data_IF_770893670059
#
_entry.id   IF_770893670059
#
_cell.length_a   1.000
_cell.length_b   1.000
_cell.length_c   1.000
_cell.angle_alpha   90.00
_cell.angle_beta   90.00
_cell.angle_gamma   90.00
#
_symmetry.space_group_name_H-M   'P 1'
#
loop_
_entity.id
_entity.type
_entity.pdbx_description
1 polymer ?
#
# COMPACT_ATOMS: atom_id res chain seq x y z
N UNK A 1 42.19 3.47 68.26
CA UNK A 1 41.24 2.99 67.42
C UNK A 1 40.96 3.65 66.06
N UNK A 2 40.93 2.97 65.08
CA UNK A 2 40.74 3.06 63.63
C UNK A 2 39.62 3.01 63.32
N UNK A 3 38.71 3.24 62.90
CA UNK A 3 37.05 2.95 62.07
C UNK A 3 37.88 3.05 60.46
N UNK A 4 37.99 2.38 60.02
CA UNK A 4 37.59 1.76 58.58
C UNK A 4 35.76 1.76 57.75
N UNK A 5 36.19 3.04 57.23
CA UNK A 5 34.75 3.34 56.69
C UNK A 5 35.14 2.29 55.01
N UNK A 6 34.45 1.26 55.19
CA UNK A 6 34.01 0.63 54.08
C UNK A 6 32.72 1.87 53.34
N UNK A 7 33.07 2.39 52.33
CA UNK A 7 32.69 2.98 51.20
C UNK A 7 31.97 2.08 50.41
N UNK A 8 31.15 1.12 50.64
CA UNK A 8 30.32 0.17 49.45
C UNK A 8 29.98 1.40 48.47
N UNK A 9 30.63 1.65 47.41
CA UNK A 9 30.07 1.77 45.91
C UNK A 9 29.17 0.95 45.64
N UNK A 10 27.76 1.36 45.65
CA UNK A 10 26.84 0.97 45.04
C UNK A 10 26.84 1.23 43.14
N UNK A 11 27.30 1.03 42.33
CA UNK A 11 27.23 1.10 40.81
C UNK A 11 25.85 0.67 40.58
N UNK A 12 24.94 1.42 40.35
CA UNK A 12 23.57 1.27 39.69
C UNK A 12 24.24 1.04 38.36
N UNK A 13 24.15 -0.07 38.00
CA UNK A 13 23.85 -0.44 36.45
C UNK A 13 22.51 -0.63 35.64
N UNK A 14 22.44 0.80 34.91
CA UNK A 14 21.35 1.45 34.79
C UNK A 14 21.49 0.75 33.39
N UNK A 15 20.32 -0.64 33.79
CA UNK A 15 20.00 -1.22 32.43
C UNK A 15 19.23 -0.42 31.58
N UNK A 16 19.59 0.30 31.00
CA UNK A 16 18.97 1.14 29.95
C UNK A 16 17.94 -0.01 28.37
N UNK A 17 17.28 -0.32 28.66
CA UNK A 17 16.68 -1.44 27.90
C UNK A 17 16.63 -0.17 26.84
N UNK A 18 16.67 -0.68 25.53
CA UNK A 18 16.88 -0.16 24.19
C UNK A 18 15.39 -1.18 24.14
N UNK A 19 14.26 -0.48 24.26
CA UNK A 19 12.91 -1.16 23.84
C UNK A 19 13.35 -0.35 22.42
N UNK A 20 13.83 -1.68 21.41
CA UNK A 20 13.31 -1.50 19.98
C UNK A 20 12.22 -1.79 19.85
N UNK A 21 10.87 -1.26 19.87
CA UNK A 21 9.76 -1.51 19.25
C UNK A 21 9.85 -2.08 17.86
N UNK A 22 9.34 -3.74 17.94
CA UNK A 22 9.33 -4.04 16.10
C UNK A 22 8.30 -2.36 15.85
N UNK A 23 8.79 -1.98 14.45
CA UNK A 23 8.03 -1.30 13.59
C UNK A 23 6.98 -2.51 13.21
N UNK A 24 5.72 -2.32 13.67
CA UNK A 24 4.83 -3.13 13.26
C UNK A 24 4.71 -2.90 11.81
N UNK A 25 5.58 -3.72 11.33
CA UNK A 25 5.31 -3.46 9.58
C UNK A 25 3.83 -3.92 9.38
N UNK A 26 3.35 -2.62 8.84
CA UNK A 26 1.71 -3.28 8.44
C UNK A 26 1.58 -4.61 7.54
N UNK A 27 3.17 -5.35 7.54
CA UNK A 27 3.11 -6.51 6.05
C UNK A 27 2.46 -7.77 6.86
N UNK A 28 2.23 -8.07 7.69
CA UNK A 28 1.17 -8.69 8.16
C UNK A 28 -0.15 -8.74 7.34
N UNK A 29 -0.63 -7.80 6.72
CA UNK A 29 -1.81 -7.71 6.32
C UNK A 29 -1.10 -8.90 4.83
N UNK A 30 -2.17 -9.55 4.23
CA UNK A 30 -1.81 -10.19 3.01
C UNK A 30 -1.83 -9.42 2.01
N UNK A 31 -0.98 -10.16 1.13
CA UNK A 31 -0.53 -8.87 -0.06
C UNK A 31 -1.70 -9.94 -1.34
N UNK A 32 -2.50 -9.24 -2.17
CA UNK A 32 -3.33 -9.72 -3.00
C UNK A 32 -2.99 -9.51 -4.28
N UNK A 33 -2.78 -10.35 -4.93
CA UNK A 33 -2.43 -10.56 -6.81
C UNK A 33 -2.82 -10.51 -7.27
N UNK A 34 -3.05 -9.36 -8.10
CA UNK A 34 -3.49 -9.05 -9.34
C UNK A 34 -3.73 -9.83 -10.28
N UNK A 35 -4.59 -10.18 -10.99
CA UNK A 35 -4.68 -11.72 -11.95
C UNK A 35 -5.21 -11.40 -13.13
N UNK A 36 -6.26 -10.30 -13.17
CA UNK A 36 -6.58 -9.88 -14.21
C UNK A 36 -6.97 -8.17 -14.61
N UNK A 37 -6.50 -7.41 -15.42
CA UNK A 37 -6.27 -5.94 -14.97
C UNK A 37 -6.75 -5.42 -16.80
N UNK A 38 -7.78 -5.69 -16.41
CA UNK A 38 -8.44 -4.83 -17.83
C UNK A 38 -8.37 -3.27 -17.84
N UNK A 39 -7.88 -2.55 -18.46
CA UNK A 39 -7.94 -0.77 -17.89
C UNK A 39 -8.38 -0.22 -19.34
N UNK A 40 -9.41 0.60 -18.69
CA UNK A 40 -9.61 1.57 -20.04
C UNK A 40 -8.75 2.65 -20.58
N UNK A 41 -8.00 3.01 -21.57
CA UNK A 41 -7.62 3.98 -22.11
C UNK A 41 -8.53 5.29 -22.80
N UNK A 42 -9.25 6.28 -22.51
CA UNK A 42 -10.00 6.68 -22.96
C UNK A 42 -9.90 7.48 -24.54
N UNK A 43 -10.31 7.50 -25.11
CA UNK A 43 -9.75 7.59 -26.97
C UNK A 43 -9.95 8.86 -27.06
N UNK A 44 -10.28 9.93 -26.37
CA UNK A 44 -9.72 11.46 -26.13
C UNK A 44 -8.43 11.46 -25.74
N UNK A 45 -8.16 10.80 -24.55
CA UNK A 45 -7.01 11.04 -23.92
C UNK A 45 -5.78 10.50 -25.02
N UNK A 46 -5.75 9.12 -25.42
CA UNK A 46 -4.99 8.89 -26.42
C UNK A 46 -4.75 9.89 -27.62
N UNK A 47 -5.75 10.46 -28.50
CA UNK A 47 -5.73 11.13 -29.21
C UNK A 47 -5.36 12.45 -28.81
N UNK A 48 -5.21 13.33 -27.59
CA UNK A 48 -4.69 14.18 -27.26
C UNK A 48 -2.77 14.07 -26.83
N UNK A 49 -2.68 12.82 -26.94
CA UNK A 49 -0.99 12.38 -26.21
C UNK A 49 -1.04 12.65 -24.79
N UNK A 50 -2.19 12.20 -23.98
CA UNK A 50 -2.28 12.37 -22.84
C UNK A 50 -1.68 11.20 -22.23
N UNK A 51 -0.63 11.61 -21.41
CA UNK A 51 0.29 9.92 -20.90
C UNK A 51 0.39 10.40 -19.16
N UNK A 52 0.66 9.51 -18.06
CA UNK A 52 0.68 9.64 -16.84
C UNK A 52 0.51 8.31 -15.92
N UNK A 53 1.05 8.59 -14.66
CA UNK A 53 1.12 7.65 -14.06
C UNK A 53 -0.28 8.00 -12.97
N UNK A 54 -1.15 7.06 -12.78
CA UNK A 54 -2.11 6.80 -11.58
C UNK A 54 -1.65 5.86 -10.72
N UNK A 55 -1.69 6.42 -9.80
CA UNK A 55 -1.07 5.64 -8.22
C UNK A 55 -2.55 5.21 -7.09
N UNK A 56 -3.12 4.50 -6.92
CA UNK A 56 -4.24 4.26 -6.46
C UNK A 56 -4.46 3.22 -4.99
N UNK A 57 -5.06 3.61 -4.31
CA UNK A 57 -5.19 2.78 -3.11
C UNK A 57 -6.66 1.61 -3.48
N UNK A 58 -6.45 1.00 -3.46
CA UNK A 58 -7.53 -0.21 -3.84
C UNK A 58 -7.90 -1.01 -2.45
N UNK A 59 -9.06 -0.56 -2.38
CA UNK A 59 -9.35 -1.64 -0.99
C UNK A 59 -10.61 -2.83 -1.25
N UNK A 60 -10.07 -4.51 -1.43
CA UNK A 60 -10.11 -5.49 -1.81
C UNK A 60 -11.39 -6.00 -0.81
N UNK A 61 -11.95 -6.81 -1.41
CA UNK A 61 -12.79 -7.82 -0.77
C UNK A 61 -12.60 -8.92 -0.74
N UNK A 62 -13.43 -9.89 0.02
CA UNK A 62 -13.18 -11.81 -0.09
C UNK A 62 -13.42 -12.05 -1.43
N UNK A 63 -14.16 -11.46 -1.57
CA UNK A 63 -14.18 -11.83 -3.50
C UNK A 63 -12.98 -11.10 -4.36
N UNK A 64 -12.21 -11.03 -4.15
CA UNK A 64 -10.79 -10.78 -4.97
C UNK A 64 -11.79 -9.44 -5.60
N UNK A 65 -12.63 -8.76 -5.16
CA UNK A 65 -13.45 -7.41 -6.08
C UNK A 65 -12.87 -6.30 -5.12
N UNK A 66 -12.37 -5.61 -5.87
CA UNK A 66 -12.41 -3.96 -5.79
C UNK A 66 -13.47 -3.43 -5.26
N UNK A 67 -13.94 -3.01 -4.14
CA UNK A 67 -14.89 -2.59 -3.38
C UNK A 67 -14.81 -0.95 -3.58
N UNK A 68 -13.57 0.27 -3.79
CA UNK A 68 -13.24 1.54 -3.65
C UNK A 68 -11.82 1.41 -4.37
N UNK A 69 -11.77 2.26 -5.26
CA UNK A 69 -10.25 2.68 -5.87
C UNK A 69 -10.06 4.63 -5.28
N UNK A 70 -9.35 4.48 -4.69
CA UNK A 70 -9.10 5.97 -3.98
C UNK A 70 -8.00 6.97 -4.63
N UNK A 71 -7.86 7.72 -5.17
CA UNK A 71 -6.75 8.21 -5.81
C UNK A 71 -5.58 8.87 -5.04
N UNK A 72 -4.59 7.84 -4.95
CA UNK A 72 -3.57 8.55 -4.34
C UNK A 72 -2.41 9.04 -4.93
N UNK A 73 -2.24 9.22 -6.34
CA UNK A 73 -1.28 10.36 -6.95
C UNK A 73 -2.13 10.29 -8.31
N UNK A 74 -2.32 11.58 -8.87
CA UNK A 74 -2.88 11.57 -10.33
C UNK A 74 -2.09 11.64 -11.11
N UNK A 75 -2.39 10.93 -12.07
CA UNK A 75 -1.59 11.33 -13.45
C UNK A 75 -1.38 12.62 -14.18
N UNK A 76 -1.90 13.61 -13.26
CA UNK A 76 -2.13 14.82 -13.86
C UNK A 76 -3.15 15.39 -14.99
N UNK A 77 -4.09 13.89 -15.28
CA UNK A 77 -5.53 14.18 -16.19
C UNK A 77 -6.49 13.33 -15.59
N UNK A 78 -7.43 14.65 -15.20
CA UNK A 78 -8.72 13.57 -14.47
C UNK A 78 -9.59 12.76 -15.26
N UNK A 79 -9.15 12.61 -16.77
CA UNK A 79 -9.48 11.76 -17.43
C UNK A 79 -9.14 10.12 -17.33
N UNK A 80 -7.71 10.26 -17.39
CA UNK A 80 -6.71 9.30 -17.19
C UNK A 80 -7.59 8.26 -15.59
N UNK A 81 -7.15 9.59 -14.66
CA UNK A 81 -7.16 9.11 -13.22
C UNK A 81 -9.04 8.12 -12.81
N UNK A 82 -9.85 9.16 -13.51
CA UNK A 82 -10.85 8.74 -13.58
C UNK A 82 -11.43 6.85 -14.28
N UNK A 83 -10.58 7.20 -15.44
CA UNK A 83 -10.21 5.78 -15.91
C UNK A 83 -9.75 4.65 -15.30
N UNK A 84 -8.50 5.16 -14.73
CA UNK A 84 -8.24 3.96 -13.98
C UNK A 84 -8.94 3.84 -12.98
N UNK A 85 -9.48 4.62 -12.15
CA UNK A 85 -10.36 4.07 -10.80
C UNK A 85 -11.81 3.38 -11.50
N UNK A 86 -12.45 3.77 -12.24
CA UNK A 86 -13.48 2.71 -12.93
C UNK A 86 -13.09 1.35 -13.43
N UNK A 87 -11.92 1.19 -13.89
CA UNK A 87 -11.39 0.21 -14.19
C UNK A 87 -11.35 -1.03 -13.32
N UNK A 88 -10.33 -0.28 -11.98
CA UNK A 88 -10.05 -1.04 -10.89
C UNK A 88 -11.61 -1.49 -10.22
N UNK A 89 -12.82 -0.95 -10.12
CA UNK A 89 -13.83 -1.40 -9.46
C UNK A 89 -14.80 -2.39 -10.11
N UNK A 90 -15.05 -1.94 -11.99
CA UNK A 90 -15.50 -3.16 -12.82
C UNK A 90 -15.12 -3.92 -13.41
N UNK A 91 -13.63 -4.22 -13.79
CA UNK A 91 -13.05 -5.13 -13.88
C UNK A 91 -11.78 -5.92 -13.37
N UNK A 92 -11.41 -4.75 -12.40
CA UNK A 92 -10.03 -5.86 -11.92
C UNK A 92 -10.32 -6.97 -10.90
N UNK A 93 -9.66 -8.21 -11.10
CA UNK A 93 -9.56 -9.03 -10.26
C UNK A 93 -8.42 -9.50 -9.87
N UNK A 94 -8.82 -9.37 -8.14
CA UNK A 94 -7.29 -10.01 -7.47
C UNK A 94 -7.52 -11.75 -6.70
N UNK A 95 -6.16 -12.14 -6.79
CA UNK A 95 -6.32 -13.14 -5.81
C UNK A 95 -5.94 -13.01 -4.55
N UNK A 96 -6.87 -13.77 -3.67
CA UNK A 96 -7.04 -13.11 -2.49
C UNK A 96 -7.09 -14.71 -1.85
N UNK A 97 -6.19 -15.34 -1.94
CA UNK A 97 -6.29 -16.42 -1.16
C UNK A 97 -5.19 -16.61 -0.31
N UNK A 98 -4.18 -15.98 -0.66
CA UNK A 98 -3.09 -15.43 0.86
C UNK A 98 -3.48 -15.20 1.89
N UNK A 99 -4.43 -14.90 1.68
CA UNK A 99 -5.37 -13.71 2.94
C UNK A 99 -6.66 -14.28 3.45
N UNK A 100 -6.28 -14.66 5.15
CA UNK A 100 -7.42 -15.11 5.41
C UNK A 100 -8.25 -13.80 6.08
N UNK A 101 -9.89 -14.23 6.23
CA UNK A 101 -10.75 -13.95 6.08
C UNK A 101 -11.48 -12.45 6.71
N UNK A 102 -10.45 -12.50 8.11
CA UNK A 102 -10.15 -11.62 9.18
C UNK A 102 -8.93 -10.36 8.72
N UNK A 103 -8.54 -10.92 7.57
CA UNK A 103 -7.48 -9.77 6.94
C UNK A 103 -8.30 -8.91 5.80
N UNK A 104 -9.85 -9.01 5.42
CA UNK A 104 -10.26 -8.54 4.29
C UNK A 104 -11.51 -7.97 5.14
N UNK A 105 -11.70 -6.64 4.51
CA UNK A 105 -11.17 -6.07 3.22
C UNK A 105 -9.70 -5.65 3.49
N UNK A 106 -8.82 -5.63 2.45
CA UNK A 106 -7.21 -5.36 2.57
C UNK A 106 -7.19 -3.82 1.55
N UNK A 107 -6.69 -2.99 2.07
CA UNK A 107 -6.09 -1.95 1.08
C UNK A 107 -4.64 -2.14 0.46
N UNK A 108 -4.51 -2.45 -0.83
CA UNK A 108 -3.58 -2.12 -1.93
C UNK A 108 -3.15 -1.51 -2.59
N UNK A 109 -1.63 -0.58 -2.85
CA UNK A 109 -1.72 0.05 -3.52
C UNK A 109 -0.92 -0.20 -5.13
N UNK A 110 -1.43 -0.26 -6.11
CA UNK A 110 -1.57 0.04 -7.58
C UNK A 110 -1.05 1.44 -8.40
N UNK A 111 0.00 1.24 -9.61
CA UNK A 111 0.60 2.01 -10.06
C UNK A 111 -0.42 1.59 -11.43
N UNK A 112 -0.86 2.38 -12.59
CA UNK A 112 -1.89 2.29 -13.62
C UNK A 112 -0.55 3.07 -14.47
N UNK A 113 -0.11 2.74 -15.27
CA UNK A 113 0.93 3.66 -16.16
C UNK A 113 0.22 3.98 -17.48
N UNK A 114 -0.03 4.80 -18.26
CA UNK A 114 -1.06 5.35 -19.48
C UNK A 114 0.38 5.96 -20.39
N UNK A 115 0.66 4.78 -21.14
CA UNK A 115 2.14 5.27 -22.56
C UNK A 115 0.78 5.39 -23.80
N UNK A 116 1.46 6.22 -24.44
CA UNK A 116 0.69 6.69 -25.65
C UNK A 116 1.59 6.17 -26.85
N UNK A 117 1.59 4.27 -26.78
CA UNK A 117 2.50 4.05 -27.95
C UNK A 117 2.23 4.13 -29.59
N UNK A 118 0.91 5.10 -29.84
CA UNK A 118 0.32 4.96 -31.04
C UNK A 118 1.08 5.59 -32.46
N UNK A 119 1.74 5.82 -31.98
CA UNK A 119 2.75 6.52 -33.46
C UNK A 119 4.36 5.74 -33.31
#
# INVERSE_FOLDING_TARGET
MKTFFVSSLATLAAATALLTAPLASADTACKPHLVQKQTSFPLGSQIRGQEGTVLMNIVIDENGRAQRADLQRSSGYRKLDRAAARSAVDNWVFDVTACERKDLPVTHVVAVEYHNDAY
#
